data_IF_475108009030
#
_entry.id   IF_475108009030
#
_cell.length_a   1.000
_cell.length_b   1.000
_cell.length_c   1.000
_cell.angle_alpha   90.00
_cell.angle_beta   90.00
_cell.angle_gamma   90.00
#
_symmetry.space_group_name_H-M   'P 1'
#
loop_
_entity.id
_entity.type
_entity.pdbx_description
1 polymer ?
#
# COMPACT_ATOMS: atom_id res chain seq x y z
N UNK A 1 7.87 2.48 -15.72
CA UNK A 1 8.08 0.98 -16.21
C UNK A 1 6.22 0.82 -15.71
N UNK A 2 5.60 0.97 -14.88
CA UNK A 2 4.34 0.21 -14.71
C UNK A 2 3.42 1.69 -14.31
N UNK A 3 3.18 2.00 -15.49
CA UNK A 3 2.48 3.29 -15.59
C UNK A 3 0.61 3.05 -15.72
N UNK A 4 0.24 2.54 -16.63
CA UNK A 4 -1.60 2.47 -16.84
C UNK A 4 -2.09 1.74 -15.45
N UNK A 5 -1.69 0.68 -15.22
CA UNK A 5 -2.67 0.01 -13.95
C UNK A 5 -1.96 0.73 -12.39
N UNK A 6 -0.87 1.52 -12.33
CA UNK A 6 -0.69 2.56 -10.91
C UNK A 6 -1.54 3.48 -11.36
N UNK A 7 -2.32 4.02 -12.60
CA UNK A 7 -2.58 5.42 -12.57
C UNK A 7 -1.57 6.29 -12.10
N UNK A 8 -0.07 6.23 -12.37
CA UNK A 8 0.76 6.90 -12.16
C UNK A 8 0.04 8.64 -13.02
N UNK A 9 0.69 10.02 -11.83
CA UNK A 9 0.34 10.82 -12.94
C UNK A 9 1.12 11.64 -14.18
N UNK A 10 0.31 11.73 -15.28
CA UNK A 10 0.60 12.19 -16.59
C UNK A 10 1.49 13.36 -16.80
N UNK A 11 2.29 13.49 -17.58
CA UNK A 11 3.35 14.12 -17.93
C UNK A 11 3.04 15.88 -17.70
N UNK A 12 1.76 16.16 -18.10
CA UNK A 12 1.00 16.85 -18.00
C UNK A 12 0.75 17.59 -16.39
N UNK A 13 0.19 16.79 -16.03
CA UNK A 13 -0.14 16.55 -14.42
C UNK A 13 1.42 16.83 -13.06
N UNK A 14 2.12 16.25 -13.55
CA UNK A 14 3.33 16.43 -13.27
C UNK A 14 3.98 17.35 -13.20
N UNK A 15 4.36 18.30 -14.62
CA UNK A 15 4.32 19.61 -14.89
C UNK A 15 3.46 20.79 -14.18
N UNK A 16 2.50 20.59 -13.91
CA UNK A 16 1.33 22.08 -12.68
C UNK A 16 1.52 21.44 -11.69
N UNK A 17 1.98 20.16 -10.94
CA UNK A 17 2.72 20.07 -9.41
C UNK A 17 3.94 19.42 -9.43
N UNK A 18 4.98 20.00 -8.92
CA UNK A 18 5.52 18.75 -7.93
C UNK A 18 5.11 17.08 -7.52
N UNK A 19 5.54 16.41 -8.18
CA UNK A 19 5.23 15.44 -7.16
C UNK A 19 6.23 14.77 -6.72
N UNK A 20 6.02 14.26 -5.48
CA UNK A 20 7.49 13.31 -4.99
C UNK A 20 6.82 11.94 -4.93
N UNK A 21 7.69 11.09 -4.90
CA UNK A 21 7.54 9.19 -4.17
C UNK A 21 6.71 8.62 -5.87
N UNK A 22 7.01 9.55 -7.00
CA UNK A 22 6.86 8.82 -8.36
C UNK A 22 7.95 8.71 -8.36
N UNK A 23 7.95 6.40 -9.51
CA UNK A 23 9.09 6.44 -9.91
C UNK A 23 10.48 6.44 -9.27
N UNK A 24 10.65 6.35 -8.17
CA UNK A 24 11.87 6.60 -7.16
C UNK A 24 12.28 5.38 -6.95
N UNK A 25 11.80 4.10 -7.38
CA UNK A 25 12.82 2.63 -7.80
C UNK A 25 12.69 2.05 -8.81
N UNK A 26 13.63 0.73 -9.37
CA UNK A 26 13.12 -0.12 -10.28
C UNK A 26 12.38 -1.20 -9.51
N UNK A 27 11.60 -1.59 -10.50
CA UNK A 27 11.19 -2.48 -10.20
C UNK A 27 11.45 -3.79 -9.39
N UNK A 28 12.19 -4.15 -9.69
CA UNK A 28 13.51 -5.30 -9.02
C UNK A 28 13.50 -4.93 -7.67
N UNK A 29 13.78 -3.48 -7.40
CA UNK A 29 14.26 -2.96 -6.03
C UNK A 29 13.09 -3.51 -5.19
N UNK A 30 13.21 -3.76 -3.65
CA UNK A 30 12.58 -4.18 -2.72
C UNK A 30 12.32 -2.34 -2.18
N UNK A 31 10.51 -2.24 -1.94
CA UNK A 31 10.55 -1.02 -1.50
C UNK A 31 9.06 -1.33 -0.18
N UNK A 32 9.88 -0.41 1.04
CA UNK A 32 9.56 -0.70 2.38
C UNK A 32 8.77 0.48 2.64
N UNK A 33 7.77 0.56 3.82
CA UNK A 33 7.23 1.96 4.13
C UNK A 33 8.33 2.46 5.00
N UNK A 34 9.95 1.83 5.75
CA UNK A 34 10.57 2.56 6.14
C UNK A 34 11.07 3.66 4.69
N UNK A 35 11.50 2.86 3.86
CA UNK A 35 12.33 3.85 2.77
C UNK A 35 10.98 4.58 2.05
N UNK A 36 10.19 4.92 2.24
CA UNK A 36 8.78 5.76 1.81
C UNK A 36 8.77 6.66 2.77
N UNK A 37 8.71 6.82 4.24
CA UNK A 37 8.80 7.27 5.39
C UNK A 37 10.10 8.59 4.47
N UNK A 38 11.45 7.99 4.79
CA UNK A 38 12.48 8.63 4.45
C UNK A 38 12.37 9.46 3.70
N UNK A 39 11.78 9.08 2.08
CA UNK A 39 11.68 10.02 0.87
C UNK A 39 10.58 10.72 0.87
N UNK A 40 9.41 10.74 1.68
CA UNK A 40 8.21 11.85 2.46
C UNK A 40 8.98 12.43 3.30
N UNK A 41 9.72 12.28 4.22
CA UNK A 41 10.38 13.27 5.46
C UNK A 41 10.81 14.14 4.05
N UNK A 42 12.22 13.42 3.28
CA UNK A 42 13.17 14.57 2.53
C UNK A 42 12.10 15.41 1.61
N UNK A 43 10.89 15.39 1.26
CA UNK A 43 10.14 15.79 0.33
C UNK A 43 9.57 16.67 1.23
N UNK A 44 9.05 16.82 2.55
CA UNK A 44 8.23 17.61 3.21
C UNK A 44 9.05 18.63 3.62
N UNK A 45 10.40 18.12 4.25
CA UNK A 45 11.22 19.36 4.45
C UNK A 45 11.67 20.05 3.35
N UNK A 46 11.86 20.00 2.33
CA UNK A 46 12.38 20.79 0.77
C UNK A 46 10.80 21.44 0.62
N UNK A 47 9.85 20.97 0.89
CA UNK A 47 8.49 22.04 0.52
C UNK A 47 7.94 22.93 1.41
N UNK A 48 7.94 22.47 2.83
CA UNK A 48 8.88 23.57 4.24
C UNK A 48 9.22 24.23 3.28
N UNK A 49 10.60 24.16 3.29
CA UNK A 49 11.77 25.33 3.73
C UNK A 49 11.18 26.37 2.02
N UNK A 50 10.72 25.98 1.41
CA UNK A 50 9.83 27.22 0.43
C UNK A 50 8.65 27.59 0.80
N UNK A 51 8.30 27.24 2.00
CA UNK A 51 7.30 27.93 2.49
C UNK A 51 5.70 27.71 1.93
N UNK A 52 5.63 26.68 1.49
CA UNK A 52 4.58 25.57 0.60
C UNK A 52 3.83 24.65 1.34
N UNK A 53 2.61 24.73 1.25
CA UNK A 53 2.03 23.53 1.92
C UNK A 53 1.96 21.92 1.46
N UNK A 54 2.45 21.32 2.29
CA UNK A 54 2.32 19.81 2.06
C UNK A 54 1.29 18.67 1.88
N UNK A 55 0.95 18.34 0.24
CA UNK A 55 -0.37 17.38 0.61
C UNK A 55 0.58 15.66 0.00
N UNK A 56 -0.10 14.98 1.06
CA UNK A 56 0.23 13.91 1.02
C UNK A 56 -0.87 12.89 0.29
N UNK A 57 -0.82 12.68 -1.19
CA UNK A 57 -1.98 11.68 -1.27
C UNK A 57 -1.60 10.36 -1.30
N UNK A 58 -2.80 9.52 -1.06
CA UNK A 58 -2.69 7.86 -0.84
C UNK A 58 -3.56 7.10 -0.53
N UNK A 59 -3.61 6.17 -0.39
CA UNK A 59 -4.77 5.08 -0.09
C UNK A 59 -4.14 4.12 1.21
N UNK A 60 -2.57 3.85 1.40
CA UNK A 60 -2.32 3.00 1.80
C UNK A 60 -1.99 3.25 3.73
N UNK A 61 -3.11 2.78 4.36
CA UNK A 61 -3.00 3.17 5.56
C UNK A 61 -1.49 2.83 6.33
N UNK A 62 -1.24 1.89 6.16
CA UNK A 62 0.61 1.39 6.90
C UNK A 62 1.08 2.52 6.41
N UNK A 63 1.60 3.36 5.40
CA UNK A 63 2.24 4.35 5.12
C UNK A 63 1.80 5.12 5.68
N UNK A 64 0.68 5.75 5.47
CA UNK A 64 0.33 6.97 6.28
C UNK A 64 0.36 7.01 8.00
N UNK A 65 0.77 5.83 8.72
CA UNK A 65 0.41 5.70 9.70
C UNK A 65 1.79 5.75 10.03
N UNK A 66 2.79 5.34 8.93
CA UNK A 66 4.66 5.49 9.45
C UNK A 66 4.69 6.36 9.24
N UNK A 67 4.19 7.60 8.17
CA UNK A 67 4.71 8.93 7.92
C UNK A 67 4.19 9.44 9.82
N UNK A 68 3.28 9.54 9.96
CA UNK A 68 2.51 10.51 11.16
C UNK A 68 3.00 9.69 12.47
N UNK A 69 2.91 8.44 12.87
CA UNK A 69 3.82 7.73 14.16
C UNK A 69 5.01 7.44 13.90
N UNK A 70 5.64 6.96 13.21
CA UNK A 70 6.81 6.31 12.78
C UNK A 70 6.54 4.83 12.80
N UNK A 71 7.06 3.90 12.42
CA UNK A 71 7.55 2.73 12.49
C UNK A 71 8.03 1.75 14.09
N UNK A 72 7.08 0.77 14.56
CA UNK A 72 7.99 -0.20 15.47
C UNK A 72 9.64 -0.10 14.99
N UNK A 73 10.36 -0.15 16.19
CA UNK A 73 11.65 -0.48 16.32
C UNK A 73 11.87 -1.83 16.24
N UNK A 74 12.34 -2.15 15.01
CA UNK A 74 11.77 -3.24 14.80
C UNK A 74 12.22 -3.70 13.32
N UNK A 75 13.89 -3.85 13.44
CA UNK A 75 14.46 -3.38 11.72
C UNK A 75 14.39 -4.73 10.97
N UNK A 76 14.26 -4.77 10.13
CA UNK A 76 14.27 -6.02 8.77
C UNK A 76 15.35 -7.05 9.19
N UNK A 77 15.34 -8.22 9.41
CA UNK A 77 16.39 -9.26 9.75
C UNK A 77 16.24 -10.54 8.49
N UNK A 78 16.47 -9.87 7.18
CA UNK A 78 16.78 -10.50 6.17
C UNK A 78 17.12 -12.12 6.27
N UNK A 79 17.89 -12.61 7.06
CA UNK A 79 18.50 -13.60 7.77
C UNK A 79 17.70 -14.71 7.91
N UNK A 80 17.06 -14.07 9.37
CA UNK A 80 15.85 -14.41 10.21
C UNK A 80 14.62 -14.74 10.07
N UNK A 81 14.29 -13.87 8.90
CA UNK A 81 13.22 -14.12 7.71
C UNK A 81 13.21 -15.05 6.92
N UNK A 82 14.25 -15.24 5.98
CA UNK A 82 14.70 -16.03 4.81
C UNK A 82 14.25 -17.47 5.96
N UNK A 83 15.11 -17.65 6.98
CA UNK A 83 14.89 -19.06 7.83
C UNK A 83 13.48 -19.69 7.88
N UNK A 84 12.82 -18.36 8.63
CA UNK A 84 11.51 -18.54 8.93
C UNK A 84 10.25 -18.94 7.83
N UNK A 85 11.01 -18.49 6.60
CA UNK A 85 10.29 -18.79 5.12
C UNK A 85 10.60 -19.91 4.85
N UNK A 86 11.66 -20.35 5.01
CA UNK A 86 12.06 -21.73 4.53
C UNK A 86 11.24 -22.94 5.62
N UNK A 87 11.39 -22.36 6.91
CA UNK A 87 10.92 -23.19 7.93
C UNK A 87 9.08 -23.50 7.70
N UNK A 88 8.84 -22.35 6.96
CA UNK A 88 7.36 -22.01 6.93
C UNK A 88 6.72 -22.96 5.45
N UNK A 89 7.26 -23.10 4.91
CA UNK A 89 7.48 -24.18 3.35
C UNK A 89 7.53 -25.76 4.22
N UNK A 90 8.13 -25.56 4.99
CA UNK A 90 8.45 -27.25 5.30
C UNK A 90 7.62 -27.85 6.76
N UNK A 91 7.13 -26.92 7.23
CA UNK A 91 6.06 -27.13 8.63
C UNK A 91 4.37 -26.79 8.03
N UNK A 92 4.58 -25.83 6.98
CA UNK A 92 3.19 -25.49 6.69
C UNK A 92 2.70 -23.87 7.75
N UNK A 93 1.45 -23.18 7.20
CA UNK A 93 0.72 -22.37 7.75
C UNK A 93 0.80 -22.96 9.37
N UNK A 94 -0.56 -23.82 10.05
CA UNK A 94 -1.22 -24.23 10.95
C UNK A 94 0.66 -23.81 12.14
N UNK A 95 1.34 -24.80 11.54
CA UNK A 95 2.72 -25.04 12.87
C UNK A 95 3.03 -23.87 12.64
N UNK A 96 3.52 -22.88 11.81
CA UNK A 96 4.05 -21.01 11.78
C UNK A 96 3.19 -20.77 12.48
N UNK A 97 1.62 -20.56 12.79
CA UNK A 97 0.77 -19.72 13.38
C UNK A 97 0.58 -20.68 15.01
N UNK A 98 1.04 -21.91 15.37
CA UNK A 98 0.77 -22.28 16.51
C UNK A 98 2.10 -21.23 17.35
N UNK A 99 3.25 -21.81 16.18
CA UNK A 99 4.67 -20.55 16.75
C UNK A 99 4.70 -19.64 17.42
N UNK A 100 3.87 -18.94 16.58
CA UNK A 100 3.68 -17.27 16.87
C UNK A 100 2.79 -17.52 18.19
N UNK A 101 1.40 -18.22 18.09
CA UNK A 101 0.64 -18.12 19.70
C UNK A 101 1.70 -18.40 20.78
N UNK A 102 2.65 -19.29 20.92
CA UNK A 102 3.85 -19.63 21.89
C UNK A 102 4.37 -18.28 22.87
N UNK A 103 4.72 -17.26 21.33
CA UNK A 103 5.49 -15.92 21.34
C UNK A 103 4.49 -14.87 21.72
N UNK A 104 3.68 -14.94 21.31
CA UNK A 104 2.60 -13.68 21.21
C UNK A 104 0.77 -13.99 20.63
N UNK A 105 0.27 -14.95 22.26
CA UNK A 105 -1.21 -15.22 21.85
C UNK A 105 -1.49 -14.03 21.63
N UNK A 106 -1.97 -12.70 21.33
CA UNK A 106 -2.59 -11.42 21.29
C UNK A 106 -2.36 -11.32 20.08
N UNK A 107 -1.37 -11.06 18.98
CA UNK A 107 -1.18 -11.26 17.60
C UNK A 107 -1.60 -12.26 17.39
N UNK A 108 -1.40 -13.58 17.60
CA UNK A 108 -1.76 -15.05 16.86
C UNK A 108 -2.96 -14.89 16.91
N UNK A 109 -4.25 -14.73 17.74
CA UNK A 109 -5.32 -14.36 17.67
C UNK A 109 -6.26 -13.67 16.63
N UNK A 110 -5.16 -12.34 16.40
CA UNK A 110 -5.44 -11.21 15.41
C UNK A 110 -5.13 -11.57 14.00
N UNK A 111 -4.53 -13.01 13.26
CA UNK A 111 -4.13 -12.87 12.30
C UNK A 111 -5.07 -14.53 12.00
N UNK A 112 -5.07 -14.52 10.66
CA UNK A 112 -5.51 -15.63 10.48
C UNK A 112 -4.00 -16.91 9.84
N UNK A 113 -4.66 -18.31 10.37
CA UNK A 113 -3.16 -19.14 9.84
C UNK A 113 -2.97 -18.98 8.79
N UNK A 114 -3.84 -18.87 7.37
CA UNK A 114 -3.30 -18.77 6.25
C UNK A 114 -2.70 -17.42 5.95
N UNK A 115 -2.79 -16.35 6.77
CA UNK A 115 -1.54 -15.54 6.48
C UNK A 115 -0.44 -15.55 6.96
N UNK A 116 0.56 -16.18 6.29
CA UNK A 116 1.95 -16.83 6.27
C UNK A 116 2.93 -15.40 6.71
N UNK A 117 2.75 -14.56 5.54
CA UNK A 117 3.20 -13.29 5.41
C UNK A 117 3.38 -12.37 6.60
N UNK A 118 2.47 -12.20 7.24
CA UNK A 118 1.87 -11.50 8.43
C UNK A 118 2.69 -12.70 10.10
N UNK A 119 2.62 -14.03 9.80
CA UNK A 119 2.62 -15.01 10.95
C UNK A 119 4.27 -14.84 11.12
N UNK A 120 4.90 -14.94 9.70
CA UNK A 120 6.42 -14.75 9.44
C UNK A 120 7.10 -13.54 10.02
N UNK A 121 6.01 -11.95 9.51
CA UNK A 121 7.07 -11.29 9.87
C UNK A 121 7.12 -11.45 11.33
N UNK A 122 5.75 -11.21 12.02
CA UNK A 122 5.85 -11.21 14.12
C UNK A 122 6.62 -12.00 14.12
N UNK A 123 7.06 -13.34 14.10
CA UNK A 123 8.27 -14.17 14.09
C UNK A 123 9.50 -13.73 14.23
N UNK A 124 9.98 -13.26 13.07
CA UNK A 124 11.11 -12.45 12.87
C UNK A 124 10.83 -11.36 13.55
N UNK A 125 9.73 -10.66 13.72
CA UNK A 125 10.18 -9.20 15.33
C UNK A 125 10.49 -9.95 16.17
N UNK A 126 10.11 -10.97 16.71
CA UNK A 126 10.19 -11.73 17.56
C UNK A 126 11.52 -12.33 18.11
N UNK A 127 12.22 -12.92 16.92
CA UNK A 127 13.32 -13.22 17.06
C UNK A 127 14.40 -12.25 17.33
N UNK A 128 14.32 -10.95 16.20
CA UNK A 128 15.05 -9.96 16.07
C UNK A 128 14.95 -8.78 17.66
N UNK A 129 14.10 -8.78 18.29
CA UNK A 129 14.22 -7.76 19.59
C UNK A 129 13.44 -8.94 20.78
N UNK A 130 13.21 -10.02 20.53
CA UNK A 130 13.38 -10.97 22.03
C UNK A 130 12.09 -10.32 22.63
N UNK A 131 11.06 -9.32 22.09
CA UNK A 131 9.70 -8.67 22.63
C UNK A 131 8.60 -9.57 21.90
N UNK A 132 7.55 -9.60 22.60
CA UNK A 132 6.41 -10.12 21.51
C UNK A 132 5.95 -8.69 20.74
N UNK A 133 5.73 -8.66 19.47
CA UNK A 133 5.25 -8.25 18.60
C UNK A 133 3.37 -7.26 19.10
N UNK A 134 2.99 -7.55 20.07
CA UNK A 134 2.05 -7.28 20.48
C UNK A 134 2.48 -6.05 21.43
N UNK A 135 3.51 -6.52 22.40
CA UNK A 135 3.92 -5.52 23.40
C UNK A 135 4.81 -4.41 22.52
N UNK A 136 5.75 -4.62 21.57
CA UNK A 136 6.18 -3.57 20.58
C UNK A 136 5.48 -2.60 20.50
N UNK A 137 3.89 -3.28 19.82
CA UNK A 137 2.60 -2.31 18.83
C UNK A 137 2.26 -1.07 20.48
N UNK A 138 1.72 -1.79 21.64
CA UNK A 138 1.27 -0.82 22.53
C UNK A 138 2.03 -0.15 23.26
N UNK A 139 3.47 -0.28 23.01
CA UNK A 139 4.37 0.87 22.98
C UNK A 139 4.37 1.86 21.92
N UNK A 140 4.24 1.56 20.69
CA UNK A 140 4.57 2.58 20.28
C UNK A 140 2.93 3.08 19.94
N UNK A 141 2.12 2.72 20.24
CA UNK A 141 0.66 3.41 19.99
C UNK A 141 0.55 4.67 20.93
N UNK A 142 1.63 5.12 22.12
CA UNK A 142 1.60 6.11 22.72
C UNK A 142 2.38 7.30 22.20
N UNK A 143 3.61 6.87 20.95
CA UNK A 143 3.84 7.54 20.26
C UNK A 143 3.42 9.04 19.60
N UNK A 144 3.75 10.13 20.06
CA UNK A 144 3.18 11.64 19.76
C UNK A 144 3.40 11.26 18.08
N UNK A 145 2.38 12.22 17.77
CA UNK A 145 2.43 12.72 15.97
C UNK A 145 3.91 13.44 15.39
N UNK A 146 4.51 12.76 14.54
CA UNK A 146 5.73 13.16 14.40
C UNK A 146 5.25 14.50 13.35
N UNK A 147 4.22 14.67 12.86
CA UNK A 147 3.39 15.90 12.15
C UNK A 147 2.40 16.60 12.62
N UNK A 148 2.11 18.05 13.09
CA UNK A 148 0.80 18.36 12.45
C UNK A 148 0.10 18.17 11.49
N UNK A 149 -0.84 17.18 11.26
CA UNK A 149 -1.59 16.73 10.13
C UNK A 149 -3.03 16.69 10.11
N UNK A 150 -4.32 17.08 9.23
CA UNK A 150 -5.36 16.79 8.71
C UNK A 150 -5.41 15.64 8.22
N UNK A 151 -5.97 14.87 7.99
CA UNK A 151 -6.58 13.26 7.32
C UNK A 151 -7.82 13.67 6.91
N UNK A 152 -8.11 13.90 5.80
CA UNK A 152 -9.37 13.76 5.07
C UNK A 152 -9.33 12.22 3.88
N UNK A 153 -10.49 11.59 4.36
CA UNK A 153 -10.86 10.26 3.53
C UNK A 153 -12.42 10.60 2.82
N UNK A 154 -11.48 11.28 1.28
CA UNK A 154 -12.65 11.24 0.09
C UNK A 154 -13.75 10.15 0.06
N UNK A 155 -14.57 9.82 0.44
CA UNK A 155 -15.55 9.19 0.63
C UNK A 155 -17.27 9.43 -0.33
N UNK A 156 -17.20 9.10 -1.99
CA UNK A 156 -18.08 8.95 -2.36
C UNK A 156 -19.23 7.87 -2.17
N UNK A 157 -20.59 8.74 -2.44
CA UNK A 157 -21.24 7.23 -2.63
C UNK A 157 -20.73 6.00 -2.87
N UNK A 158 -21.46 4.88 -2.41
CA UNK A 158 -21.04 3.48 -3.08
C UNK A 158 -20.93 3.82 -4.77
N UNK A 159 -22.28 3.88 -5.24
CA UNK A 159 -22.50 3.67 -6.15
C UNK A 159 -21.53 4.37 -7.29
N UNK A 160 -21.25 5.87 -7.44
CA UNK A 160 -20.44 6.57 -7.67
C UNK A 160 -19.06 5.74 -7.85
N UNK A 161 -18.41 5.33 -6.84
CA UNK A 161 -17.46 4.83 -6.40
C UNK A 161 -17.27 3.39 -7.34
N UNK A 162 -18.05 2.52 -7.66
CA UNK A 162 -18.19 1.70 -8.49
C UNK A 162 -18.21 1.55 -10.01
N UNK A 163 -19.13 3.15 -10.34
CA UNK A 163 -18.95 3.55 -11.46
C UNK A 163 -17.49 4.21 -12.06
N UNK A 164 -16.90 4.94 -11.14
CA UNK A 164 -15.83 5.74 -11.23
C UNK A 164 -14.79 4.30 -11.19
N UNK A 165 -14.98 3.46 -10.60
CA UNK A 165 -13.67 2.40 -10.42
C UNK A 165 -14.28 1.40 -12.06
N UNK A 166 -15.19 1.11 -12.31
CA UNK A 166 -15.56 0.43 -13.77
C UNK A 166 -15.20 1.12 -14.95
N UNK A 167 -15.26 2.38 -14.67
CA UNK A 167 -14.90 3.07 -15.82
C UNK A 167 -13.49 3.61 -16.00
N UNK A 168 -12.83 3.52 -14.76
CA UNK A 168 -11.17 3.94 -14.91
C UNK A 168 -10.59 2.36 -15.59
N UNK A 169 -11.17 0.95 -14.75
CA UNK A 169 -10.58 -0.12 -15.38
C UNK A 169 -10.90 -0.22 -16.75
N UNK A 170 -12.00 -0.36 -17.59
CA UNK A 170 -12.05 0.07 -18.62
C UNK A 170 -11.01 0.58 -19.12
N UNK A 171 -10.80 1.91 -19.45
CA UNK A 171 -10.09 2.64 -20.05
C UNK A 171 -8.57 2.02 -19.63
N UNK A 172 -8.13 1.60 -18.59
CA UNK A 172 -6.72 1.14 -18.70
C UNK A 172 -6.42 -0.16 -19.43
N UNK A 173 -7.37 -1.08 -19.61
CA UNK A 173 -7.40 -1.83 -20.81
C UNK A 173 -7.67 -1.36 -22.02
N UNK A 174 -8.08 -0.31 -22.47
CA UNK A 174 -7.98 0.47 -24.16
C UNK A 174 -6.95 1.06 -24.04
N UNK A 175 -6.39 1.28 -23.32
CA UNK A 175 -5.08 2.34 -23.39
C UNK A 175 -3.97 1.45 -23.38
N UNK A 176 -4.50 -0.19 -23.51
CA UNK A 176 -3.43 -1.09 -23.67
C UNK A 176 -2.60 -1.75 -22.09
N UNK A 177 -3.24 -1.84 -21.05
CA UNK A 177 -2.29 -2.40 -19.75
C UNK A 177 -1.86 -3.84 -20.40
N UNK A 178 -2.62 -4.52 -21.20
CA UNK A 178 -1.74 -5.75 -21.52
C UNK A 178 -0.76 -5.90 -22.78
N UNK A 179 -0.78 -4.83 -23.60
CA UNK A 179 1.02 -4.26 -24.31
C UNK A 179 1.66 -4.10 -22.94
N UNK A 180 1.04 -3.05 -21.83
CA UNK A 180 2.17 -2.26 -21.15
C UNK A 180 2.84 -3.92 -20.40
N UNK A 181 1.57 -4.92 -19.99
CA UNK A 181 2.20 -5.78 -19.62
C UNK A 181 3.70 -6.86 -20.29
N UNK A 182 3.44 -6.61 -21.49
CA UNK A 182 3.67 -7.80 -22.02
C UNK A 182 5.34 -6.82 -22.23
N UNK A 183 5.55 -5.67 -22.63
CA UNK A 183 6.75 -5.11 -22.89
C UNK A 183 7.66 -5.00 -20.92
N UNK A 184 6.62 -5.39 -20.33
CA UNK A 184 7.16 -5.53 -18.69
C UNK A 184 7.97 -6.88 -18.61
N UNK A 185 7.07 -7.77 -19.45
CA UNK A 185 7.32 -8.99 -18.98
C UNK A 185 8.97 -9.16 -20.39
N UNK A 186 8.87 -8.75 -20.97
CA UNK A 186 10.25 -8.78 -22.31
C UNK A 186 11.01 -8.51 -21.64
N UNK A 187 10.90 -7.00 -20.85
CA UNK A 187 12.45 -6.82 -19.80
C UNK A 187 12.77 -7.38 -18.35
N UNK A 188 12.23 -8.29 -18.43
CA UNK A 188 12.66 -9.36 -17.22
C UNK A 188 11.66 -8.87 -15.53
N UNK A 189 11.09 -7.92 -16.15
CA UNK A 189 10.03 -7.64 -15.08
C UNK A 189 8.73 -8.94 -13.87
N UNK A 190 8.58 -9.84 -14.69
CA UNK A 190 7.59 -11.06 -14.75
C UNK A 190 7.43 -10.83 -13.54
N UNK A 191 8.37 -11.71 -12.79
CA UNK A 191 8.31 -12.10 -11.56
C UNK A 191 8.36 -11.31 -10.00
N UNK A 192 8.09 -9.52 -10.37
CA UNK A 192 8.85 -8.41 -9.59
C UNK A 192 7.37 -8.48 -8.74
N UNK A 193 7.45 -7.86 -7.92
CA UNK A 193 6.56 -7.09 -6.72
C UNK A 193 5.27 -6.55 -7.29
N UNK A 194 5.41 -5.28 -8.29
CA UNK A 194 4.39 -4.60 -9.11
C UNK A 194 3.81 -5.61 -9.93
N UNK A 195 4.56 -6.18 -10.20
CA UNK A 195 3.36 -7.54 -11.13
C UNK A 195 2.54 -8.17 -10.16
N UNK A 196 2.58 -8.17 -9.31
CA UNK A 196 1.41 -8.68 -8.28
C UNK A 196 0.27 -8.04 -7.93
N UNK A 197 0.44 -6.89 -8.58
CA UNK A 197 -0.67 -5.72 -7.92
C UNK A 197 -2.22 -6.08 -8.99
N UNK A 198 -2.97 -5.23 -8.36
CA UNK A 198 -4.31 -5.05 -9.15
C UNK A 198 -3.86 -4.48 -10.70
N UNK A 199 -4.69 -5.19 -11.55
CA UNK A 199 -4.50 -5.12 -13.02
C UNK A 199 -3.85 -5.33 -13.69
N UNK A 200 -2.30 -5.12 -12.99
CA UNK A 200 -1.46 -6.56 -13.33
C UNK A 200 -0.91 -7.52 -13.83
N UNK A 201 -1.33 -8.47 -12.80
CA UNK A 201 -1.59 -9.54 -12.15
C UNK A 201 -3.03 -10.50 -13.07
N UNK A 202 -4.21 -9.45 -13.53
CA UNK A 202 -5.09 -9.89 -14.52
C UNK A 202 -4.60 -9.67 -16.07
N UNK A 203 -3.96 -8.53 -16.22
CA UNK A 203 -3.14 -8.37 -17.67
C UNK A 203 -2.28 -9.74 -17.98
N UNK A 204 -1.62 -9.70 -17.31
CA UNK A 204 -0.11 -11.12 -17.33
C UNK A 204 -1.14 -12.45 -17.42
N UNK A 205 -2.36 -12.33 -16.95
CA UNK A 205 -3.14 -13.87 -17.18
C UNK A 205 -3.56 -13.81 -18.70
N UNK A 206 -3.98 -12.85 -19.08
CA UNK A 206 -4.49 -12.25 -20.02
C UNK A 206 -3.95 -12.78 -21.46
N UNK A 207 -1.90 -12.25 -21.13
CA UNK A 207 -1.08 -12.47 -21.60
C UNK A 207 -0.68 -14.07 -21.73
N UNK A 208 -0.40 -14.43 -20.99
CA UNK A 208 -0.54 -16.40 -20.68
C UNK A 208 -1.58 -16.62 -20.94
N UNK A 209 -2.62 -16.68 -21.78
CA UNK A 209 -3.52 -17.15 -21.88
C UNK A 209 -4.93 -17.74 -20.65
N UNK A 210 -4.74 -17.33 -19.81
CA UNK A 210 -5.29 -18.17 -18.80
C UNK A 210 -6.38 -17.14 -18.38
N UNK A 211 -6.61 -16.15 -18.51
CA UNK A 211 -8.03 -15.00 -18.33
C UNK A 211 -8.50 -14.58 -20.20
N UNK A 212 -9.80 -14.04 -20.32
CA UNK A 212 -10.36 -13.31 -21.73
C UNK A 212 -9.93 -11.74 -20.97
N UNK A 213 -9.71 -10.93 -22.19
CA UNK A 213 -9.97 -9.30 -21.89
C UNK A 213 -11.02 -8.89 -20.87
N UNK A 214 -11.86 -9.44 -20.84
CA UNK A 214 -13.30 -9.31 -19.94
C UNK A 214 -13.45 -9.77 -19.13
N UNK A 215 -12.71 -11.30 -18.74
CA UNK A 215 -12.87 -11.66 -17.41
C UNK A 215 -11.73 -10.73 -16.79
N UNK A 216 -10.42 -10.46 -17.04
CA UNK A 216 -9.60 -9.76 -16.39
C UNK A 216 -9.81 -8.54 -15.77
N UNK A 217 -10.79 -7.48 -16.78
CA UNK A 217 -11.41 -6.11 -16.78
C UNK A 217 -12.55 -6.64 -15.70
N UNK A 218 -12.92 -7.14 -15.40
CA UNK A 218 -14.26 -7.64 -14.76
C UNK A 218 -13.76 -7.85 -12.86
N UNK A 219 -12.28 -8.78 -13.13
CA UNK A 219 -12.08 -9.20 -12.04
C UNK A 219 -10.87 -8.02 -11.41
N UNK A 220 -10.31 -7.08 -12.39
CA UNK A 220 -9.77 -6.34 -11.68
C UNK A 220 -10.56 -5.01 -10.78
N UNK A 221 -11.83 -4.74 -11.84
CA UNK A 221 -12.51 -3.97 -10.59
C UNK A 221 -13.35 -4.57 -9.89
N UNK A 222 -13.38 -6.32 -9.65
CA UNK A 222 -13.54 -6.83 -8.40
C UNK A 222 -12.82 -5.80 -7.57
N UNK A 223 -11.86 -6.44 -7.73
CA UNK A 223 -10.36 -6.55 -6.76
C UNK A 223 -9.81 -4.82 -5.95
N UNK A 224 -10.42 -4.11 -7.56
CA UNK A 224 -10.60 -2.67 -6.48
C UNK A 224 -11.30 -2.43 -5.61
N UNK A 225 -12.69 -2.81 -5.78
CA UNK A 225 -13.90 -2.30 -4.86
C UNK A 225 -13.72 -3.13 -3.58
N UNK A 226 -12.91 -3.86 -3.73
CA UNK A 226 -12.38 -5.14 -2.38
C UNK A 226 -11.07 -3.80 -1.93
N UNK A 227 -10.63 -3.71 -2.67
CA UNK A 227 -9.06 -2.85 -1.81
C UNK A 227 -9.80 -1.63 -1.45
N UNK A 228 -10.86 -0.77 -2.18
CA UNK A 228 -11.12 0.40 -1.63
C UNK A 228 -12.21 0.30 -0.04
N UNK A 229 -13.14 -0.73 0.04
CA UNK A 229 -13.45 -1.29 0.93
C UNK A 229 -12.83 -1.46 2.18
N UNK A 230 -11.43 -1.93 1.89
CA UNK A 230 -10.12 -2.55 2.67
C UNK A 230 -9.57 -0.82 3.29
N UNK A 231 -9.60 -0.13 2.01
CA UNK A 231 -9.21 1.32 2.76
C UNK A 231 -9.62 2.16 3.67
N UNK A 232 -11.55 2.01 3.42
CA UNK A 232 -12.39 2.57 4.39
C UNK A 232 -12.49 2.06 5.65
N UNK A 233 -12.06 1.11 5.72
CA UNK A 233 -12.04 -0.39 7.22
C UNK A 233 -10.49 0.81 8.08
N UNK A 234 -9.80 0.56 7.08
CA UNK A 234 -8.66 1.26 8.15
C UNK A 234 -8.89 2.30 8.11
N UNK A 235 -9.28 3.28 7.62
CA UNK A 235 -9.20 4.88 7.94
C UNK A 235 -10.66 5.34 9.20
N UNK A 236 -11.24 4.31 9.22
CA UNK A 236 -12.00 4.73 10.23
C UNK A 236 -11.86 3.94 11.26
N UNK A 237 -10.52 3.44 11.54
CA UNK A 237 -9.99 3.34 12.86
C UNK A 237 -8.64 3.84 13.07
N UNK A 238 -8.21 4.67 12.24
CA UNK A 238 -6.97 5.56 12.25
C UNK A 238 -7.70 7.25 12.75
N UNK A 239 -6.52 7.62 14.03
CA UNK A 239 -7.37 8.32 14.62
C UNK A 239 -7.40 9.76 13.85
N UNK A 240 -8.50 11.29 13.92
CA UNK A 240 -8.19 12.12 13.29
C UNK A 240 -8.99 12.11 12.24
N UNK A 241 -9.15 11.14 11.60
CA UNK A 241 -9.35 10.81 9.99
C UNK A 241 -10.93 11.43 9.76
N UNK A 242 -11.09 12.56 9.05
CA UNK A 242 -12.55 13.09 8.94
C UNK A 242 -12.87 12.78 7.63
N UNK A 243 -13.87 11.84 7.37
CA UNK A 243 -14.73 11.46 6.01
C UNK A 243 -15.42 12.57 5.57
N UNK A 244 -15.20 12.88 4.15
CA UNK A 244 -15.75 13.75 3.64
C UNK A 244 -16.45 13.23 2.19
N UNK A 245 -18.17 13.70 2.09
CA UNK A 245 -18.27 13.36 1.25
C UNK A 245 -18.44 14.24 -0.01
N UNK A 246 -18.76 14.25 -1.42
CA UNK A 246 -18.49 15.59 -2.35
C UNK A 246 -19.73 16.43 -2.01
N UNK A 247 -19.40 17.82 -2.76
CA UNK A 247 -18.06 18.22 -2.90
C UNK A 247 -17.32 18.16 -2.23
N UNK A 248 -16.18 18.24 -2.96
CA UNK A 248 -14.87 18.41 -1.94
C UNK A 248 -13.82 19.65 -1.67
N UNK A 249 -14.76 20.41 -2.15
CA UNK A 249 -14.18 21.99 -2.21
C UNK A 249 -13.42 22.61 -0.61
N UNK A 250 -14.31 22.33 0.11
CA UNK A 250 -14.08 22.68 1.44
C UNK A 250 -12.65 21.61 2.09
N UNK A 251 -12.00 20.85 1.26
CA UNK A 251 -10.65 19.89 1.75
C UNK A 251 -9.82 20.70 1.21
N UNK A 252 -9.82 21.71 -0.19
CA UNK A 252 -8.98 22.59 -0.52
C UNK A 252 -8.68 23.58 0.25
N UNK A 253 -9.77 24.17 0.36
CA UNK A 253 -9.99 25.60 0.93
C UNK A 253 -9.10 25.13 2.35
N UNK A 254 -9.22 24.18 3.03
CA UNK A 254 -8.64 23.63 4.62
C UNK A 254 -6.68 23.83 4.38
N UNK A 255 -6.83 23.32 2.88
CA UNK A 255 -5.02 22.65 2.82
C UNK A 255 -4.85 23.84 2.46
N UNK A 256 -5.19 25.15 2.14
CA UNK A 256 -4.68 26.38 1.37
C UNK A 256 -4.59 26.84 0.13
N UNK A 257 -5.45 25.48 -0.33
CA UNK A 257 -5.13 25.28 -1.54
C UNK A 257 -6.60 26.23 -2.57
N UNK A 258 -6.66 27.21 -2.84
CA UNK A 258 -8.07 28.12 -3.46
C UNK A 258 -7.64 28.00 -4.74
N UNK A 259 -9.31 27.51 -6.20
CA UNK A 259 -8.75 27.40 -6.93
C UNK A 259 -8.77 28.92 -7.79
#
# INVERSE_FOLDING_TARGET
>A
HFDLGTAKPEAEQLTRVPHHGVSVVEPTEPFSAARWVELADAAIADIAARGRPVLVVGGTGLYVRALLHGLTDSPPDPEARRALEEEAQRLGAEAMHRRLAEVDLETAAKLAVADLVRVVRALEIHATTGSAPSTLRAAHAFRPARYPARIHFLDPPREELERRIAARTRRMFERGLVAEVSGLVSRGFRDTAPMRSVGYRQALAVLEGRMSAEEAERDTALETRRYAKRQRTWFRREPGTQFVAPPYDRVWEEAGLSR
#
